data_IF_453693333355
#
_entry.id   IF_453693333355
#
_cell.length_a   1.000
_cell.length_b   1.000
_cell.length_c   1.000
_cell.angle_alpha   90.00
_cell.angle_beta   90.00
_cell.angle_gamma   90.00
#
_symmetry.space_group_name_H-M   'P 1'
#
loop_
_entity.id
_entity.type
_entity.pdbx_description
1 polymer ?
#
# COMPACT_ATOMS: atom_id res chain seq x y z
N UNK A 1 67.13 -38.49 1.16
CA UNK A 1 65.82 -38.04 1.85
C UNK A 1 65.19 -37.03 1.56
N UNK A 2 63.98 -37.50 0.85
CA UNK A 2 62.97 -36.50 -0.42
C UNK A 2 61.50 -36.67 0.59
N UNK A 3 61.03 -35.72 1.08
CA UNK A 3 60.10 -35.52 1.83
C UNK A 3 58.51 -35.52 0.84
N UNK A 4 57.74 -36.58 0.40
CA UNK A 4 56.86 -36.30 -0.71
C UNK A 4 55.22 -34.94 -0.20
N UNK A 5 55.03 -33.88 0.05
CA UNK A 5 54.17 -32.94 0.37
C UNK A 5 52.98 -33.35 -0.05
N UNK A 6 51.95 -33.95 0.34
CA UNK A 6 50.60 -34.01 -0.11
C UNK A 6 49.80 -33.04 0.71
N UNK A 7 49.28 -32.70 -0.39
CA UNK A 7 48.29 -31.67 -0.54
C UNK A 7 46.34 -31.89 -0.59
N UNK A 8 45.88 -31.44 0.33
CA UNK A 8 44.35 -31.79 0.66
C UNK A 8 43.69 -31.14 0.26
N UNK A 9 43.20 -30.85 -0.86
CA UNK A 9 42.49 -30.25 -1.50
C UNK A 9 40.89 -29.69 -0.49
N UNK A 10 40.30 -29.10 0.41
CA UNK A 10 39.26 -29.37 1.13
C UNK A 10 37.89 -28.49 0.34
N UNK A 11 36.81 -29.34 -0.10
CA UNK A 11 35.91 -28.38 -1.15
C UNK A 11 34.92 -28.32 -0.37
N UNK A 12 34.47 -26.61 0.17
CA UNK A 12 33.51 -25.80 0.78
C UNK A 12 32.16 -26.48 -0.19
N UNK A 13 31.39 -26.92 0.51
CA UNK A 13 30.15 -26.91 -0.41
C UNK A 13 29.08 -26.21 0.12
N UNK A 14 28.84 -24.93 -0.55
CA UNK A 14 27.88 -23.90 0.12
C UNK A 14 26.58 -24.05 -0.31
N UNK A 15 26.05 -24.87 0.71
CA UNK A 15 24.48 -25.10 0.49
C UNK A 15 23.50 -23.48 0.86
N UNK A 16 23.28 -23.11 -0.39
CA UNK A 16 22.20 -21.96 -0.72
C UNK A 16 21.07 -22.57 0.48
N UNK A 17 20.65 -22.62 1.60
CA UNK A 17 19.12 -22.66 2.15
C UNK A 17 18.15 -21.57 1.30
N UNK A 18 17.60 -22.16 0.50
CA UNK A 18 16.21 -21.52 0.35
C UNK A 18 15.45 -21.33 1.48
N UNK A 19 15.00 -20.01 1.61
CA UNK A 19 14.03 -19.73 2.38
C UNK A 19 12.95 -20.46 2.12
N UNK A 20 12.05 -20.61 3.17
CA UNK A 20 10.37 -20.66 2.76
C UNK A 20 9.79 -20.18 2.30
N UNK A 21 8.76 -20.33 1.01
CA UNK A 21 8.00 -18.86 0.48
C UNK A 21 7.27 -18.47 1.88
N UNK A 22 6.60 -17.74 2.09
CA UNK A 22 6.07 -16.59 2.67
C UNK A 22 4.77 -17.21 2.77
N UNK A 23 3.83 -17.76 3.87
CA UNK A 23 2.24 -18.30 3.66
C UNK A 23 2.31 -16.83 2.98
N UNK A 24 0.55 -16.73 2.32
CA UNK A 24 0.19 -15.27 1.98
C UNK A 24 -0.65 -14.88 3.53
N UNK A 25 -0.60 -13.58 3.98
CA UNK A 25 -1.09 -12.98 4.90
C UNK A 25 -2.29 -13.51 5.30
N UNK A 26 -3.20 -13.55 6.51
CA UNK A 26 -4.61 -14.11 6.52
C UNK A 26 -5.23 -12.57 5.77
N UNK A 27 -6.08 -12.76 4.91
CA UNK A 27 -7.00 -12.18 4.21
C UNK A 27 -8.26 -12.13 5.27
N UNK A 28 -8.26 -10.32 5.51
CA UNK A 28 -10.22 -10.50 6.00
C UNK A 28 -11.10 -10.99 4.82
N UNK A 29 -12.10 -11.59 4.86
CA UNK A 29 -13.16 -12.01 3.92
C UNK A 29 -13.81 -10.63 3.33
N UNK A 30 -13.53 -9.49 4.25
CA UNK A 30 -14.12 -8.12 3.81
C UNK A 30 -13.43 -7.97 2.64
N UNK A 31 -14.36 -7.21 1.30
CA UNK A 31 -13.85 -6.17 0.34
C UNK A 31 -14.90 -4.94 0.23
N UNK A 32 -13.58 -3.77 -0.12
CA UNK A 32 -13.75 -2.58 0.21
C UNK A 32 -13.65 -2.25 -1.44
N UNK A 33 -14.61 -0.96 -1.13
CA UNK A 33 -15.07 -0.46 -2.94
C UNK A 33 -14.29 1.28 -2.67
N UNK A 34 -13.59 1.19 -3.89
CA UNK A 34 -13.53 3.05 -4.30
C UNK A 34 -14.29 3.66 -5.18
N UNK A 35 -15.40 4.52 -5.18
CA UNK A 35 -15.80 4.98 -6.65
C UNK A 35 -15.91 6.46 -6.63
N UNK A 36 -16.07 6.92 -7.44
CA UNK A 36 -16.01 8.23 -8.07
C UNK A 36 -14.58 9.06 -7.92
N UNK A 37 -13.49 8.49 -7.99
CA UNK A 37 -11.98 8.44 -7.91
C UNK A 37 -11.55 9.78 -8.79
N UNK A 38 -11.29 10.87 -8.74
CA UNK A 38 -10.98 12.20 -9.70
C UNK A 38 -9.96 12.81 -8.89
N UNK A 39 -9.41 13.37 -9.90
CA UNK A 39 -8.20 14.62 -9.58
C UNK A 39 -8.05 15.70 -10.37
N UNK A 40 -8.33 17.00 -9.52
CA UNK A 40 -8.68 18.07 -10.32
C UNK A 40 -7.76 19.52 -10.04
N UNK A 41 -6.22 19.08 -10.80
CA UNK A 41 -4.80 20.54 -10.71
C UNK A 41 -5.34 21.62 -10.92
N UNK A 42 -4.77 22.85 -10.26
CA UNK A 42 -4.28 24.25 -10.91
C UNK A 42 -3.71 24.89 -11.98
N UNK A 43 -3.63 25.26 -13.04
CA UNK A 43 -3.21 25.68 -14.07
C UNK A 43 -1.84 25.32 -14.09
N UNK A 44 -1.36 25.68 -13.38
CA UNK A 44 0.32 25.52 -13.27
C UNK A 44 0.75 24.26 -12.20
N UNK A 45 -0.08 23.46 -12.24
CA UNK A 45 -0.16 22.12 -11.88
C UNK A 45 0.62 22.13 -10.26
N UNK A 46 0.44 23.22 -9.25
CA UNK A 46 1.13 23.29 -8.11
C UNK A 46 0.19 22.51 -6.92
N UNK A 47 -1.05 22.47 -7.56
CA UNK A 47 -2.01 21.68 -6.65
C UNK A 47 -2.73 20.73 -7.28
N UNK A 48 -3.08 19.59 -6.47
CA UNK A 48 -4.42 18.83 -6.99
C UNK A 48 -5.20 18.43 -6.30
N UNK A 49 -6.72 18.66 -5.97
CA UNK A 49 -7.40 18.25 -5.37
C UNK A 49 -7.66 16.74 -5.53
N UNK A 50 -8.15 15.61 -4.63
CA UNK A 50 -8.48 14.58 -4.84
C UNK A 50 -9.82 14.80 -4.47
N UNK A 51 -10.65 13.45 -4.85
CA UNK A 51 -12.00 13.23 -4.38
C UNK A 51 -12.42 11.43 -4.31
N UNK A 52 -13.00 11.41 -3.60
CA UNK A 52 -13.65 9.51 -3.92
C UNK A 52 -14.74 9.46 -2.72
N UNK A 53 -15.09 8.25 -3.01
CA UNK A 53 -16.19 7.59 -2.18
C UNK A 53 -15.71 6.76 -1.39
N UNK A 54 -15.71 5.81 -0.39
CA UNK A 54 -14.83 4.92 0.24
C UNK A 54 -16.35 3.82 0.70
N UNK A 55 -16.79 2.88 0.26
CA UNK A 55 -17.54 1.93 0.67
C UNK A 55 -16.87 0.60 1.70
N UNK A 56 -16.89 0.36 2.65
CA UNK A 56 -16.54 -0.87 3.83
C UNK A 56 -17.75 -2.08 3.37
N UNK A 57 -18.85 -1.61 2.97
CA UNK A 57 -20.56 -2.28 3.09
C UNK A 57 -21.03 -2.21 1.98
N UNK A 58 -21.17 -2.50 0.94
CA UNK A 58 -22.18 -2.18 -0.45
C UNK A 58 -23.72 -1.99 -0.52
N UNK A 59 -24.09 -2.74 1.22
CA UNK A 59 -25.20 -1.92 1.42
C UNK A 59 -25.32 -0.14 2.42
N UNK A 60 -24.28 0.07 2.86
CA UNK A 60 -24.44 1.33 3.08
C UNK A 60 -24.17 2.41 2.82
N UNK A 61 -24.26 3.72 3.11
CA UNK A 61 -24.06 4.84 2.21
C UNK A 61 -22.75 5.30 2.22
N UNK A 62 -21.63 5.34 0.92
CA UNK A 62 -20.10 5.79 0.44
C UNK A 62 -19.97 6.65 1.63
N UNK A 63 -18.39 6.71 2.32
CA UNK A 63 -17.79 7.64 3.05
C UNK A 63 -17.19 8.86 2.40
N UNK A 64 -17.34 9.89 2.11
CA UNK A 64 -16.37 11.01 1.20
C UNK A 64 -15.51 11.28 1.59
N UNK A 65 -14.19 11.16 0.77
CA UNK A 65 -13.21 11.65 1.01
C UNK A 65 -11.99 12.41 0.05
N UNK A 66 -12.18 14.28 0.60
CA UNK A 66 -11.59 14.94 -0.39
C UNK A 66 -10.31 15.60 0.51
N UNK A 67 -9.15 15.42 -0.17
CA UNK A 67 -8.31 16.17 0.05
C UNK A 67 -6.91 17.26 -0.85
N UNK A 68 -5.87 17.87 -0.61
CA UNK A 68 -5.11 18.54 -1.90
C UNK A 68 -3.56 18.06 -1.40
N UNK A 69 -3.14 17.85 -2.70
CA UNK A 69 -1.68 17.47 -2.83
C UNK A 69 -1.65 18.38 -3.19
N UNK A 70 0.01 19.39 -2.81
CA UNK A 70 0.97 20.12 -3.14
C UNK A 70 1.98 19.62 -3.97
N UNK A 71 2.71 20.38 -5.04
CA UNK A 71 4.00 19.92 -5.48
C UNK A 71 5.11 20.22 -4.31
N UNK A 72 5.83 19.20 -4.56
CA UNK A 72 7.01 18.59 -3.48
C UNK A 72 7.99 17.87 -4.71
N UNK A 73 9.65 18.09 -4.23
CA UNK A 73 10.55 17.37 -4.44
C UNK A 73 10.80 18.06 -5.78
N UNK A 74 10.96 18.70 -6.35
CA UNK A 74 11.12 19.30 -7.61
C UNK A 74 9.56 18.54 -8.61
N UNK A 75 8.89 17.50 -8.20
CA UNK A 75 7.56 17.69 -9.24
C UNK A 75 6.15 18.45 -9.18
N UNK A 76 5.47 18.22 -10.07
CA UNK A 76 4.08 18.45 -9.97
C UNK A 76 3.14 17.73 -8.88
N UNK A 77 2.12 18.47 -8.92
CA UNK A 77 1.64 17.72 -7.57
C UNK A 77 0.93 16.56 -8.04
N UNK A 78 0.70 15.95 -9.08
CA UNK A 78 -0.13 15.04 -9.34
C UNK A 78 0.94 13.67 -9.71
N UNK A 79 2.46 14.32 -9.86
CA UNK A 79 3.34 13.15 -9.48
C UNK A 79 3.68 13.27 -8.27
N UNK A 80 3.26 13.97 -6.80
CA UNK A 80 3.86 14.27 -5.88
C UNK A 80 2.84 13.18 -4.87
N UNK A 81 3.65 12.48 -4.58
CA UNK A 81 3.42 11.44 -3.16
C UNK A 81 2.60 11.93 -1.90
N UNK A 82 1.66 11.27 -1.14
CA UNK A 82 0.90 11.77 0.00
C UNK A 82 0.97 10.74 1.02
N UNK A 83 1.19 10.97 2.16
CA UNK A 83 0.82 10.11 3.17
C UNK A 83 0.53 10.70 4.83
N UNK A 84 -0.41 10.14 4.98
CA UNK A 84 -1.28 10.34 6.42
C UNK A 84 -1.90 11.21 6.46
N UNK A 85 -3.02 12.01 4.87
CA UNK A 85 -3.95 12.64 4.66
C UNK A 85 -5.16 12.14 5.33
N UNK A 86 -5.64 12.82 5.98
CA UNK A 86 -7.18 12.75 6.77
C UNK A 86 -8.59 13.27 5.98
N UNK A 87 -9.44 12.55 5.79
CA UNK A 87 -10.13 12.34 5.06
C UNK A 87 -11.53 13.67 5.72
N UNK A 88 -11.79 15.15 5.45
CA UNK A 88 -12.62 15.94 6.40
C UNK A 88 -14.13 14.97 6.31
N UNK A 89 -14.82 15.05 7.75
CA UNK A 89 -15.85 14.64 8.15
C UNK A 89 -15.77 13.43 8.37
N UNK A 90 -14.72 12.47 7.98
CA UNK A 90 -14.84 10.95 8.68
C UNK A 90 -13.33 10.59 8.95
N UNK A 91 -13.12 11.13 10.21
CA UNK A 91 -11.91 11.22 10.66
C UNK A 91 -11.40 9.33 10.93
N UNK A 92 -12.08 8.82 10.87
CA UNK A 92 -12.01 7.55 10.98
C UNK A 92 -11.20 7.05 9.80
N UNK A 93 -10.74 7.44 8.32
CA UNK A 93 -9.72 7.15 7.48
C UNK A 93 -8.69 8.05 8.02
N UNK A 94 -7.24 7.40 7.41
CA UNK A 94 -6.18 8.01 6.76
C UNK A 94 -5.51 7.67 4.94
N UNK A 95 -5.40 8.16 4.45
CA UNK A 95 -5.29 7.89 3.15
C UNK A 95 -3.75 8.11 2.70
N UNK A 96 -2.81 7.15 2.54
CA UNK A 96 -1.85 7.05 1.64
C UNK A 96 -1.59 6.86 0.15
N UNK A 97 -0.93 7.40 -0.83
CA UNK A 97 -0.98 6.66 -1.86
C UNK A 97 0.42 7.63 -2.62
N UNK A 98 0.43 7.88 -3.88
CA UNK A 98 1.28 8.25 -4.60
C UNK A 98 1.46 7.58 -6.10
N UNK A 99 1.91 8.64 -6.86
CA UNK A 99 2.27 8.48 -8.37
C UNK A 99 3.78 7.50 -9.19
N UNK A 100 3.16 6.86 -9.79
CA UNK A 100 4.24 5.87 -10.47
C UNK A 100 4.59 6.12 -11.86
N UNK A 101 6.41 6.04 -12.34
CA UNK A 101 6.62 5.88 -13.49
C UNK A 101 5.78 5.32 -14.49
N UNK A 102 5.37 3.94 -14.03
CA UNK A 102 4.59 3.28 -15.08
C UNK A 102 3.01 4.15 -15.46
N UNK A 103 2.86 5.28 -15.11
CA UNK A 103 1.53 6.37 -14.92
C UNK A 103 0.31 5.67 -14.47
N UNK A 104 0.49 5.42 -12.90
CA UNK A 104 -0.59 5.09 -12.01
C UNK A 104 -0.40 5.53 -11.11
N UNK A 105 -1.50 6.07 -10.46
CA UNK A 105 -1.75 6.45 -8.84
C UNK A 105 -1.99 5.08 -7.84
N UNK A 106 -1.26 4.96 -7.15
CA UNK A 106 -1.75 3.77 -5.75
C UNK A 106 -2.97 5.00 -4.87
N UNK A 107 -3.65 3.91 -4.53
CA UNK A 107 -4.45 4.43 -3.11
C UNK A 107 -4.43 3.61 -2.08
N UNK A 108 -3.81 4.02 -0.68
CA UNK A 108 -4.03 2.83 0.25
C UNK A 108 -5.33 4.18 1.04
N UNK A 109 -6.27 3.08 1.30
CA UNK A 109 -7.62 3.76 2.63
C UNK A 109 -7.15 2.61 3.91
N UNK A 110 -7.16 3.60 5.00
CA UNK A 110 -6.92 2.68 6.37
C UNK A 110 -7.80 3.26 7.08
N UNK A 111 -8.74 2.61 7.73
CA UNK A 111 -9.62 1.98 8.47
C UNK A 111 -9.27 2.15 10.10
N UNK A 112 -8.52 3.48 10.83
CA UNK A 112 -7.78 3.68 11.78
C UNK A 112 -8.16 3.11 13.15
N UNK A 113 -9.83 3.17 13.42
CA UNK A 113 -10.35 2.33 14.18
C UNK A 113 -10.90 0.79 13.74
N UNK A 114 -11.22 0.67 13.07
CA UNK A 114 -11.34 -1.08 12.57
C UNK A 114 -10.19 -1.57 12.39
N UNK A 115 -8.64 -1.11 12.18
CA UNK A 115 -7.31 -1.52 12.31
C UNK A 115 -7.33 -2.05 10.93
N UNK A 116 -7.75 -1.91 9.78
CA UNK A 116 -7.93 -2.43 8.44
C UNK A 116 -7.43 -1.30 7.80
N UNK A 117 -6.62 -1.93 6.08
CA UNK A 117 -6.69 -1.19 5.00
C UNK A 117 -6.87 -1.98 3.92
N UNK A 118 -7.06 -1.44 3.01
CA UNK A 118 -7.49 -1.45 1.15
C UNK A 118 -6.48 -0.84 0.25
N UNK A 119 -6.35 -1.22 -0.71
CA UNK A 119 -5.07 -1.37 -1.93
C UNK A 119 -5.45 -0.84 -3.07
N UNK A 120 -5.59 -0.31 -3.66
CA UNK A 120 -6.30 0.04 -4.79
C UNK A 120 -5.16 1.14 -6.21
N UNK A 121 -4.78 0.87 -6.93
CA UNK A 121 -4.56 1.58 -8.68
C UNK A 121 -5.35 1.79 -9.37
N UNK A 122 -5.17 2.94 -9.87
CA UNK A 122 -5.66 3.80 -11.03
C UNK A 122 -4.92 4.06 -12.05
N UNK A 123 -5.13 4.07 -13.31
CA UNK A 123 -4.71 4.85 -14.18
C UNK A 123 -4.47 6.46 -13.95
N UNK A 124 -3.45 7.21 -14.57
CA UNK A 124 -2.90 8.13 -14.28
C UNK A 124 -4.49 9.10 -15.28
N UNK A 125 -4.71 8.35 -16.04
CA UNK A 125 -5.42 9.19 -17.32
C UNK A 125 -6.64 9.04 -16.83
N UNK A 126 -7.07 8.07 -15.93
CA UNK A 126 -8.78 7.56 -15.43
C UNK A 126 -8.78 8.98 -14.36
N UNK A 127 -7.87 9.32 -14.05
CA UNK A 127 -8.16 10.02 -12.84
C UNK A 127 -8.19 11.82 -13.04
N UNK A 128 -8.27 12.06 -14.47
CA UNK A 128 -8.11 13.64 -14.97
C UNK A 128 -9.13 14.30 -14.78
N UNK A 129 -10.06 15.40 -14.73
CA UNK A 129 -10.91 16.05 -14.89
C UNK A 129 -11.55 15.70 -15.96
N UNK A 130 -13.35 15.56 -15.73
CA UNK A 130 -13.88 15.11 -16.86
C UNK A 130 -14.58 13.40 -16.90
N UNK A 131 -13.95 12.62 -16.53
CA UNK A 131 -14.00 11.38 -16.28
C UNK A 131 -14.24 10.96 -14.81
N UNK A 132 -14.85 10.34 -14.40
CA UNK A 132 -14.62 9.92 -12.86
C UNK A 132 -13.86 7.93 -13.20
N UNK A 133 -12.89 8.07 -12.43
CA UNK A 133 -12.23 6.52 -12.75
C UNK A 133 -13.19 5.40 -12.58
N UNK A 134 -13.19 4.40 -13.52
CA UNK A 134 -13.72 3.04 -13.09
C UNK A 134 -14.01 2.66 -11.60
N UNK A 135 -14.71 2.72 -11.08
CA UNK A 135 -15.06 1.94 -9.46
C UNK A 135 -14.26 0.36 -9.34
N UNK A 136 -13.44 0.57 -8.42
CA UNK A 136 -12.47 -0.90 -7.97
C UNK A 136 -13.08 -1.29 -6.53
N UNK A 137 -13.42 -2.76 -6.24
CA UNK A 137 -13.12 -3.18 -5.07
C UNK A 137 -12.25 -4.12 -4.89
N UNK A 138 -11.29 -4.04 -4.04
CA UNK A 138 -10.22 -4.74 -3.21
C UNK A 138 -10.22 -5.46 -2.53
N UNK A 139 -9.64 -6.14 -1.78
CA UNK A 139 -9.66 -7.41 -0.33
C UNK A 139 -8.35 -6.16 0.64
N UNK A 140 -9.17 -6.68 1.60
CA UNK A 140 -9.08 -5.99 2.50
C UNK A 140 -7.98 -6.76 3.93
N UNK A 141 -7.20 -6.00 4.40
CA UNK A 141 -5.94 -6.57 4.98
C UNK A 141 -5.86 -6.25 6.67
N UNK A 142 -5.33 -6.63 7.91
CA UNK A 142 -5.24 -6.24 9.34
C UNK A 142 -4.00 -4.92 9.09
N UNK A 143 -4.17 -3.87 9.89
CA UNK A 143 -3.70 -2.51 10.02
C UNK A 143 -3.27 -2.65 11.50
N UNK A 144 -1.88 -1.95 11.37
CA UNK A 144 -0.89 -1.82 11.16
C UNK A 144 -0.45 -3.38 10.58
N UNK A 145 0.05 -3.57 9.52
CA UNK A 145 0.77 -5.24 8.60
C UNK A 145 1.86 -5.74 9.94
N UNK A 146 1.26 -6.86 10.57
CA UNK A 146 2.30 -7.54 11.51
C UNK A 146 3.86 -7.95 10.80
N UNK A 147 4.57 -6.87 11.55
CA UNK A 147 6.03 -7.64 11.18
C UNK A 147 6.57 -8.60 12.08
N UNK A 148 6.93 -9.49 10.77
CA UNK A 148 7.45 -10.92 11.43
C UNK A 148 8.13 -11.04 12.67
N UNK A 149 9.03 -10.26 13.10
CA UNK A 149 10.02 -10.18 14.08
C UNK A 149 8.94 -10.80 15.40
N UNK A 150 7.38 -9.66 15.23
CA UNK A 150 6.38 -10.13 16.75
C UNK A 150 5.75 -11.23 16.57
N UNK A 151 5.45 -11.48 15.42
CA UNK A 151 4.76 -12.66 15.51
C UNK A 151 5.66 -14.38 15.95
N UNK A 152 6.92 -14.28 15.51
CA UNK A 152 7.70 -15.13 16.15
C UNK A 152 8.46 -15.18 17.64
N UNK A 153 8.08 -13.97 18.10
CA UNK A 153 8.09 -13.37 19.90
C UNK A 153 6.94 -14.10 20.46
N UNK A 154 5.37 -14.01 20.17
CA UNK A 154 4.61 -14.49 20.70
C UNK A 154 4.35 -16.17 20.39
N UNK A 155 4.47 -16.90 19.67
CA UNK A 155 4.68 -18.19 19.67
C UNK A 155 5.79 -18.38 20.28
N UNK A 156 7.19 -18.26 20.65
CA UNK A 156 7.88 -18.59 21.56
C UNK A 156 7.21 -18.34 23.31
N UNK A 157 6.71 -17.28 22.99
CA UNK A 157 6.33 -17.24 24.62
C UNK A 157 4.70 -18.37 24.97
N UNK A 158 4.08 -18.70 23.83
CA UNK A 158 3.37 -19.41 24.22
C UNK A 158 3.81 -21.02 24.00
N UNK A 159 5.12 -21.41 24.07
CA UNK A 159 5.38 -22.52 23.77
C UNK A 159 6.40 -22.97 25.29
N UNK A 160 6.33 -21.83 26.15
CA UNK A 160 6.95 -22.11 27.53
C UNK A 160 5.49 -21.90 28.63
#
# INVERSE_FOLDING_TARGET
MGFASVIVLATLAIRALASPAEPPQPQNPENWSVMGFRRVCSEDQSQCSYSFLISEDPVKVPRFCGFTVTAAGGLPAYQTDFAVLKCPGVPEYTINGGWDERAFVTLTVINDQRRLLSFFSFTDADLWAGVEATPQTSKVFIHPIPIKRQMKQKEQEKSD
#
